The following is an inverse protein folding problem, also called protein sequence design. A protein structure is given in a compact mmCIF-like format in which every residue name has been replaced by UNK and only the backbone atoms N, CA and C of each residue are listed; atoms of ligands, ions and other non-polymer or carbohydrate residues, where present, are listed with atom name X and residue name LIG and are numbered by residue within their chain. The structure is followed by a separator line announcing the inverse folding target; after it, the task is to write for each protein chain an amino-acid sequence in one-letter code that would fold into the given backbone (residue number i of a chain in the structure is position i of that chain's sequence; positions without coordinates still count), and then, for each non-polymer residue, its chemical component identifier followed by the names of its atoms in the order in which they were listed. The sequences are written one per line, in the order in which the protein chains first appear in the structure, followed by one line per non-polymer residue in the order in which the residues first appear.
data_IF_868696593747
#
_entry.id   IF_868696593747
#
_cell.length_a   1.000
_cell.length_b   1.000
_cell.length_c   1.000
_cell.angle_alpha   90.00
_cell.angle_beta   90.00
_cell.angle_gamma   90.00
#
_symmetry.space_group_name_H-M   'P 1'
#
loop_
_entity.id
_entity.type
_entity.pdbx_description
1 polymer ?
#
# COMPACT_ATOMS: atom_id res chain seq x y z
N UNK A 1 -11.24 -16.44 27.13
CA UNK A 1 -10.05 -16.14 25.83
C UNK A 1 -10.42 -16.61 24.37
N UNK A 2 -10.74 -16.12 23.54
CA UNK A 2 -10.88 -16.88 22.10
C UNK A 2 -9.85 -16.69 21.41
N UNK A 3 -10.02 -17.87 20.41
CA UNK A 3 -9.01 -17.59 19.21
C UNK A 3 -9.65 -17.89 18.02
N UNK A 4 -8.89 -16.76 16.91
CA UNK A 4 -9.40 -17.12 15.57
C UNK A 4 -8.25 -17.59 14.50
N UNK A 5 -8.75 -18.22 13.83
CA UNK A 5 -7.11 -19.00 12.29
C UNK A 5 -7.95 -18.30 11.12
N UNK A 6 -8.64 -17.21 10.84
CA UNK A 6 -9.16 -16.59 9.96
C UNK A 6 -9.19 -15.25 9.69
N UNK A 7 -8.30 -14.09 10.48
CA UNK A 7 -8.14 -12.59 10.51
C UNK A 7 -9.46 -12.48 11.54
N UNK A 8 -10.08 -13.00 12.45
CA UNK A 8 -11.19 -12.41 13.39
C UNK A 8 -12.74 -12.72 12.60
N UNK A 9 -12.47 -13.27 11.34
CA UNK A 9 -13.90 -13.95 10.86
C UNK A 9 -15.18 -14.53 11.63
N UNK A 10 -14.09 -15.58 12.29
CA UNK A 10 -14.95 -16.40 13.04
C UNK A 10 -14.31 -16.81 14.54
N UNK A 11 -14.66 -16.93 15.89
CA UNK A 11 -14.24 -16.97 17.31
C UNK A 11 -14.37 -18.34 18.01
N UNK A 12 -13.23 -19.04 18.26
CA UNK A 12 -13.35 -20.71 18.98
C UNK A 12 -12.89 -20.32 20.52
N UNK A 13 -14.25 -20.54 21.19
CA UNK A 13 -13.75 -20.12 22.77
C UNK A 13 -12.81 -21.42 23.26
N UNK A 14 -11.58 -20.73 23.59
CA UNK A 14 -10.81 -21.33 24.53
C UNK A 14 -11.00 -21.54 25.94
N UNK A 15 -11.01 -20.48 26.43
CA UNK A 15 -11.25 -20.78 27.93
C UNK A 15 -12.19 -19.96 28.53
N UNK A 16 -12.79 -19.83 29.13
CA UNK A 16 -14.04 -19.19 29.70
C UNK A 16 -13.43 -18.99 31.32
N UNK A 17 -13.78 -17.62 32.00
CA UNK A 17 -13.79 -17.43 32.95
C UNK A 17 -11.90 -17.81 33.68
N UNK A 18 -11.00 -17.00 33.45
CA UNK A 18 -10.01 -17.05 34.13
C UNK A 18 -9.57 -15.41 34.83
N UNK A 19 -9.10 -16.13 35.84
CA UNK A 19 -8.59 -14.66 36.95
C UNK A 19 -8.00 -13.58 36.34
N UNK A 20 -7.93 -12.49 36.56
CA UNK A 20 -7.65 -10.58 35.62
C UNK A 20 -5.84 -10.58 36.57
N UNK A 21 -5.20 -12.09 36.47
CA UNK A 21 -3.41 -11.65 36.81
C UNK A 21 -2.79 -10.96 35.75
N UNK A 22 -3.22 -10.89 34.78
CA UNK A 22 -1.82 -10.33 33.96
C UNK A 22 -1.35 -11.38 33.21
N UNK A 23 -1.42 -12.52 33.08
CA UNK A 23 -0.97 -13.80 32.28
C UNK A 23 -2.07 -15.04 32.61
N UNK A 24 -2.39 -15.53 30.79
CA UNK A 24 -2.98 -17.11 30.92
C UNK A 24 -1.83 -17.75 29.68
N UNK A 25 -1.90 -19.35 30.12
CA UNK A 25 -1.55 -19.92 29.46
C UNK A 25 -3.47 -20.67 28.76
N UNK A 26 -3.17 -20.61 27.77
CA UNK A 26 -3.92 -21.28 26.59
C UNK A 26 -3.40 -22.71 25.90
N UNK A 27 -4.39 -23.31 25.44
CA UNK A 27 -3.81 -24.45 24.08
C UNK A 27 -4.82 -24.09 23.17
N UNK A 28 -4.02 -24.41 22.23
CA UNK A 28 -4.69 -24.23 20.70
C UNK A 28 -5.16 -25.61 20.46
N UNK A 29 -6.15 -25.60 19.71
CA UNK A 29 -6.89 -26.51 19.19
C UNK A 29 -5.93 -27.50 18.05
N UNK A 30 -5.57 -28.65 18.28
CA UNK A 30 -5.02 -30.08 17.63
C UNK A 30 -4.84 -29.71 16.06
N UNK A 31 -3.84 -29.58 15.46
CA UNK A 31 -4.05 -29.43 13.90
C UNK A 31 -4.28 -28.17 13.27
N UNK A 32 -4.23 -26.70 13.97
CA UNK A 32 -4.49 -25.61 14.02
C UNK A 32 -2.53 -25.28 12.58
N UNK A 33 -3.07 -24.86 11.82
CA UNK A 33 -2.10 -23.84 10.68
C UNK A 33 -3.22 -22.82 9.80
N UNK A 34 -2.42 -21.59 10.69
CA UNK A 34 -3.08 -21.14 10.17
C UNK A 34 -2.43 -19.54 10.01
N UNK A 35 -2.14 -18.45 8.60
CA UNK A 35 -1.06 -17.23 8.81
C UNK A 35 -1.86 -16.33 9.30
N UNK A 36 -2.68 -16.19 9.65
CA UNK A 36 -3.65 -15.32 10.02
C UNK A 36 -4.45 -15.40 11.47
N UNK A 37 -3.85 -15.83 12.16
CA UNK A 37 -4.50 -15.92 14.14
C UNK A 37 -4.57 -14.74 14.67
N UNK A 38 -5.27 -14.49 15.27
CA UNK A 38 -5.66 -13.61 16.07
C UNK A 38 -6.29 -14.25 17.87
N UNK A 39 -5.81 -13.96 19.03
CA UNK A 39 -6.17 -13.97 20.01
C UNK A 39 -7.73 -12.82 20.37
N UNK A 40 -8.60 -12.77 21.06
CA UNK A 40 -9.74 -12.13 21.70
C UNK A 40 -9.61 -12.27 23.25
N UNK A 41 -9.53 -11.05 24.34
CA UNK A 41 -9.79 -11.51 25.55
C UNK A 41 -10.81 -10.61 25.80
N UNK A 42 -11.96 -11.06 26.28
CA UNK A 42 -13.96 -10.31 26.94
C UNK A 42 -13.79 -10.48 28.14
N UNK A 43 -14.14 -9.58 28.66
CA UNK A 43 -14.51 -9.72 29.99
C UNK A 43 -15.66 -10.01 30.09
N UNK A 44 -15.86 -11.26 31.20
CA UNK A 44 -16.86 -11.45 31.24
C UNK A 44 -18.44 -11.02 31.80
N UNK A 45 -18.24 -9.99 32.67
CA UNK A 45 -19.07 -9.15 32.81
C UNK A 45 -19.74 -8.04 32.33
N UNK A 46 -18.84 -7.99 31.14
CA UNK A 46 -18.83 -6.27 30.64
C UNK A 46 -18.57 -6.81 28.89
N UNK A 47 -18.97 -5.21 28.44
CA UNK A 47 -18.85 -5.22 27.23
C UNK A 47 -17.17 -5.07 26.41
N UNK A 48 -16.32 -4.85 27.07
CA UNK A 48 -15.20 -4.28 26.81
C UNK A 48 -14.25 -6.12 26.38
N UNK A 49 -13.45 -5.59 25.01
CA UNK A 49 -12.03 -6.73 24.70
C UNK A 49 -11.30 -6.19 24.15
N UNK A 50 -10.25 -7.15 24.06
CA UNK A 50 -9.06 -6.71 23.16
C UNK A 50 -8.79 -7.58 22.42
N UNK A 51 -8.70 -7.56 21.35
CA UNK A 51 -7.58 -8.28 20.20
C UNK A 51 -6.48 -8.28 19.94
N UNK A 52 -5.48 -9.59 19.96
CA UNK A 52 -4.07 -9.40 19.30
C UNK A 52 -3.43 -8.79 18.03
N UNK A 53 -2.85 -8.53 17.73
CA UNK A 53 -1.92 -8.20 16.59
C UNK A 53 -2.02 -9.43 15.78
N UNK A 54 -2.32 -9.74 14.26
CA UNK A 54 -2.13 -10.69 14.01
C UNK A 54 -0.45 -11.78 13.70
N UNK A 55 -1.08 -12.76 14.39
CA UNK A 55 -0.06 -13.67 14.29
C UNK A 55 -0.36 -15.51 13.30
N UNK A 56 0.96 -16.02 13.50
CA UNK A 56 0.71 -17.37 11.79
C UNK A 56 1.03 -18.87 13.63
N UNK A 57 0.71 -19.55 12.95
CA UNK A 57 0.48 -20.65 13.19
C UNK A 57 0.71 -21.88 12.82
N UNK A 58 1.83 -22.70 12.85
CA UNK A 58 2.14 -23.89 11.65
C UNK A 58 2.62 -23.07 10.53
N UNK A 59 2.62 -22.03 10.30
CA UNK A 59 3.42 -21.58 9.09
C UNK A 59 4.42 -20.64 9.94
N UNK A 60 5.81 -20.38 8.44
CA UNK A 60 6.47 -19.63 8.44
C UNK A 60 6.42 -18.57 7.42
N UNK A 61 6.01 -17.29 8.06
CA UNK A 61 5.74 -15.75 7.22
C UNK A 61 6.76 -15.53 6.37
N UNK A 62 7.33 -15.93 5.35
CA UNK A 62 7.85 -15.24 4.40
C UNK A 62 7.78 -13.63 3.55
N UNK A 63 8.34 -12.70 3.89
CA UNK A 63 8.57 -11.51 2.82
C UNK A 63 9.42 -11.62 2.04
N UNK A 64 8.65 -11.42 -0.06
CA UNK A 64 9.29 -11.35 -0.49
C UNK A 64 8.88 -9.75 -1.38
N UNK A 65 10.33 -9.11 -1.50
CA UNK A 65 9.91 -7.87 -2.84
C UNK A 65 10.39 -8.41 -3.91
N UNK A 66 9.25 -7.79 -4.74
CA UNK A 66 8.77 -8.38 -6.52
C UNK A 66 9.07 -7.20 -6.82
N UNK A 67 9.39 -6.57 -8.41
CA UNK A 67 9.47 -5.56 -8.72
C UNK A 67 8.72 -5.64 -10.25
N UNK A 68 7.81 -4.80 -10.48
CA UNK A 68 7.24 -4.58 -11.62
C UNK A 68 7.31 -3.62 -12.27
N UNK A 69 7.53 -3.56 -13.74
CA UNK A 69 8.54 -2.38 -14.20
C UNK A 69 7.44 -2.08 -15.82
N UNK A 70 6.81 -1.05 -15.90
CA UNK A 70 6.56 -0.24 -17.09
C UNK A 70 7.91 0.25 -17.76
N UNK A 71 8.35 -0.20 -18.71
CA UNK A 71 9.33 0.79 -19.98
C UNK A 71 9.08 1.09 -21.16
N UNK A 72 7.78 0.89 -21.75
CA UNK A 72 7.19 1.53 -22.78
C UNK A 72 6.59 3.10 -22.20
N UNK A 73 7.72 4.06 -22.36
CA UNK A 73 7.05 5.13 -22.25
C UNK A 73 5.83 5.87 -22.74
N UNK A 74 5.66 6.65 -22.21
CA UNK A 74 4.16 7.68 -22.78
C UNK A 74 4.16 9.03 -22.56
N UNK A 75 3.44 9.84 -23.27
CA UNK A 75 3.20 11.60 -23.25
C UNK A 75 2.63 11.69 -22.38
N UNK A 76 2.63 12.57 -21.67
CA UNK A 76 1.74 13.70 -20.74
C UNK A 76 1.50 14.85 -21.29
N UNK A 77 0.00 14.45 -21.21
CA UNK A 77 -1.12 15.44 -22.47
C UNK A 77 -0.84 16.95 -21.88
N UNK A 78 -0.80 17.86 -22.13
CA UNK A 78 -0.39 19.49 -21.39
C UNK A 78 -1.94 19.48 -21.53
N UNK A 79 -2.45 20.22 -20.26
CA UNK A 79 -4.04 20.92 -19.84
C UNK A 79 -4.40 20.03 -19.83
N UNK A 80 -4.58 18.56 -19.72
CA UNK A 80 -5.21 17.71 -19.58
C UNK A 80 -6.75 17.86 -18.89
N UNK A 81 -7.74 17.49 -19.10
CA UNK A 81 -9.01 17.77 -18.53
C UNK A 81 -8.93 15.76 -17.67
N UNK A 82 -8.44 14.85 -18.32
CA UNK A 82 -8.59 13.89 -17.88
C UNK A 82 -7.42 12.80 -17.67
N UNK A 83 -7.24 12.02 -16.82
CA UNK A 83 -5.51 11.20 -16.54
C UNK A 83 -5.31 10.41 -17.77
N UNK A 84 -3.68 10.70 -18.00
CA UNK A 84 -3.58 9.56 -18.72
C UNK A 84 -3.10 8.40 -18.08
N UNK A 85 -3.61 7.20 -18.78
CA UNK A 85 -3.38 6.13 -17.88
C UNK A 85 -2.58 4.91 -18.64
N UNK A 86 -1.95 4.44 -17.42
CA UNK A 86 -0.88 3.25 -18.15
C UNK A 86 -1.19 1.82 -16.95
N UNK A 87 -1.30 0.82 -17.19
CA UNK A 87 -1.17 -0.22 -16.27
C UNK A 87 -0.12 -1.19 -16.55
N UNK A 88 -0.03 -2.16 -14.97
CA UNK A 88 0.99 -3.15 -14.72
C UNK A 88 0.45 -4.34 -14.27
N UNK A 89 0.38 -5.79 -15.10
CA UNK A 89 -0.07 -6.74 -14.29
C UNK A 89 1.03 -7.25 -13.06
N UNK A 90 0.45 -7.29 -12.31
CA UNK A 90 0.71 -8.25 -10.64
C UNK A 90 0.32 -9.26 -10.62
N UNK A 91 1.05 -10.36 -10.87
CA UNK A 91 0.49 -12.03 -10.95
C UNK A 91 0.36 -12.42 -9.72
N UNK A 92 1.68 -11.76 -8.29
CA UNK A 92 1.37 -12.22 -7.01
C UNK A 92 0.26 -12.06 -6.59
N UNK A 93 -0.32 -12.97 -5.79
CA UNK A 93 -2.04 -13.81 -4.43
C UNK A 93 -0.99 -13.29 -3.10
N UNK A 94 0.18 -13.03 -2.70
CA UNK A 94 0.10 -12.51 -1.32
C UNK A 94 0.45 -11.80 -0.93
N UNK A 95 -0.52 -11.62 0.20
CA UNK A 95 -1.08 -9.74 0.66
C UNK A 95 -0.32 -9.11 0.92
N UNK A 96 -0.12 -7.87 0.52
CA UNK A 96 0.13 -6.50 0.07
C UNK A 96 1.11 -6.20 2.03
N UNK A 97 2.22 -6.20 2.11
CA UNK A 97 2.90 -5.50 3.57
C UNK A 97 3.55 -4.12 2.99
N UNK A 98 3.97 -3.69 1.95
CA UNK A 98 4.18 -2.53 1.83
C UNK A 98 4.08 -2.00 0.40
N UNK A 99 4.16 -1.30 -0.44
CA UNK A 99 4.26 -0.82 -1.51
C UNK A 99 4.88 0.76 -1.65
N UNK A 100 5.80 0.52 -2.82
CA UNK A 100 6.45 1.69 -3.09
C UNK A 100 6.01 1.89 -4.73
N UNK A 101 6.40 3.11 -5.33
CA UNK A 101 5.79 3.45 -6.64
C UNK A 101 6.83 4.23 -6.98
N UNK A 102 8.33 3.96 -7.79
CA UNK A 102 9.17 4.52 -8.51
C UNK A 102 8.76 4.99 -9.94
N UNK A 103 9.15 6.65 -10.42
CA UNK A 103 8.81 6.93 -11.39
C UNK A 103 9.94 7.42 -11.63
N UNK A 104 10.27 7.66 -12.89
CA UNK A 104 11.24 7.87 -13.85
C UNK A 104 10.19 9.23 -15.33
N UNK A 105 10.31 10.33 -15.02
CA UNK A 105 9.48 11.17 -16.00
C UNK A 105 10.41 12.82 -15.85
N UNK A 106 9.81 13.12 -17.60
CA UNK A 106 9.98 14.50 -17.53
C UNK A 106 9.00 15.66 -17.71
N UNK A 107 9.08 16.69 -17.05
CA UNK A 107 7.91 17.54 -16.87
C UNK A 107 9.16 19.00 -16.88
N UNK A 108 8.66 20.26 -17.85
CA UNK A 108 9.10 21.35 -17.68
C UNK A 108 8.47 22.07 -16.31
N UNK A 109 7.54 21.77 -15.80
CA UNK A 109 6.93 22.42 -14.55
C UNK A 109 6.32 21.39 -14.07
N UNK A 110 6.62 20.82 -12.39
CA UNK A 110 6.05 19.42 -11.96
C UNK A 110 5.09 19.96 -10.96
N UNK A 111 4.72 21.35 -10.93
CA UNK A 111 3.54 21.50 -9.59
C UNK A 111 1.92 22.01 -10.57
N UNK A 112 2.87 21.34 -12.19
CA UNK A 112 0.98 21.14 -12.84
C UNK A 112 0.83 19.39 -12.77
N UNK A 113 1.14 18.47 -12.42
CA UNK A 113 1.01 17.48 -12.18
C UNK A 113 0.58 16.70 -11.16
N UNK A 114 -0.38 15.98 -11.62
CA UNK A 114 -0.86 14.64 -10.05
C UNK A 114 -0.55 13.35 -10.92
N UNK A 115 -0.36 12.71 -10.19
CA UNK A 115 0.20 11.28 -10.18
C UNK A 115 -0.81 10.33 -8.84
N UNK A 116 -1.49 9.83 -9.59
CA UNK A 116 -2.43 8.44 -9.04
C UNK A 116 -1.67 7.07 -8.79
N UNK A 117 -1.84 6.21 -8.26
CA UNK A 117 -1.51 4.79 -8.01
C UNK A 117 -2.89 4.36 -7.68
N UNK A 118 -3.85 3.27 -8.50
CA UNK A 118 -4.73 2.46 -8.03
C UNK A 118 -4.21 1.24 -8.14
N UNK A 119 -4.75 0.32 -6.81
CA UNK A 119 -4.72 -0.80 -6.71
C UNK A 119 -5.63 -1.15 -7.83
N UNK A 120 -5.56 -3.11 -7.63
CA UNK A 120 -6.17 -3.57 -8.75
C UNK A 120 -7.24 -3.73 -9.10
N UNK A 121 -7.58 -3.97 -10.44
CA UNK A 121 -8.82 -3.63 -11.00
C UNK A 121 -10.25 -3.64 -10.26
N UNK A 122 -10.19 -4.73 -9.73
CA UNK A 122 -11.27 -5.58 -8.81
C UNK A 122 -11.65 -4.30 -7.20
N UNK A 123 -10.85 -3.25 -7.11
CA UNK A 123 -10.46 -2.18 -5.83
C UNK A 123 -10.53 -1.27 -6.71
N UNK A 124 -11.13 0.07 -5.62
CA UNK A 124 -11.53 0.84 -5.78
C UNK A 124 -10.07 1.96 -5.11
N UNK A 125 -9.33 1.12 -4.60
CA UNK A 125 -8.56 1.69 -3.85
C UNK A 125 -7.51 2.71 -4.42
N UNK A 126 -7.51 3.64 -4.02
CA UNK A 126 -6.43 4.66 -4.72
C UNK A 126 -5.63 5.21 -3.52
N UNK A 127 -4.42 5.75 -4.05
CA UNK A 127 -3.56 7.08 -3.36
C UNK A 127 -2.93 8.26 -4.55
N UNK A 128 -3.11 9.72 -4.19
CA UNK A 128 -2.70 10.15 -4.68
C UNK A 128 -1.14 10.46 -4.27
N UNK A 129 0.04 9.97 -5.37
CA UNK A 129 1.44 9.77 -4.67
C UNK A 129 1.86 11.03 -4.64
N UNK A 130 1.67 12.32 -6.21
CA UNK A 130 1.83 13.28 -6.17
C UNK A 130 0.90 14.25 -6.22
N UNK A 131 0.71 15.59 -5.59
CA UNK A 131 -0.06 16.30 -5.93
C UNK A 131 0.20 17.91 -5.98
N UNK A 132 0.89 18.36 -7.36
CA UNK A 132 1.03 19.89 -7.69
C UNK A 132 2.13 20.52 -6.28
N UNK A 133 3.01 19.57 -6.17
CA UNK A 133 4.37 20.36 -5.63
C UNK A 133 5.28 20.83 -6.15
N UNK A 134 6.72 21.64 -5.25
CA UNK A 134 7.44 21.97 -6.12
C UNK A 134 7.76 22.81 -7.32
N UNK A 135 6.67 23.67 -7.39
CA UNK A 135 6.72 24.87 -8.09
C UNK A 135 6.99 24.51 -9.75
N UNK A 136 8.28 25.50 -9.93
CA UNK A 136 8.89 25.46 -11.66
C UNK A 136 9.69 24.58 -11.34
N UNK A 137 9.97 23.51 -10.31
CA UNK A 137 11.06 22.67 -11.36
C UNK A 137 10.59 21.38 -11.93
N UNK A 138 11.00 21.03 -12.41
CA UNK A 138 11.08 20.01 -13.87
C UNK A 138 10.82 18.52 -13.55
N UNK A 139 11.78 18.09 -13.06
CA UNK A 139 11.73 16.58 -13.34
C UNK A 139 11.52 15.60 -11.98
N UNK A 140 10.69 13.99 -12.24
CA UNK A 140 10.95 13.73 -11.37
C UNK A 140 11.63 11.76 -11.42
N UNK A 141 12.36 11.74 -10.82
CA UNK A 141 13.17 10.08 -10.92
C UNK A 141 13.24 9.63 -9.24
N UNK A 142 12.02 9.59 -8.63
CA UNK A 142 11.92 9.33 -7.44
C UNK A 142 11.11 8.07 -7.39
N UNK A 143 11.55 7.50 -6.04
CA UNK A 143 10.59 6.51 -5.30
C UNK A 143 9.89 7.16 -4.21
N UNK A 144 8.15 7.17 -4.79
CA UNK A 144 7.34 7.19 -3.52
C UNK A 144 6.85 5.93 -2.79
N UNK A 145 7.66 6.30 -1.19
CA UNK A 145 7.68 5.75 -0.34
C UNK A 145 7.24 5.97 1.40
N UNK A 146 6.17 5.37 1.83
CA UNK A 146 5.58 5.64 3.27
C UNK A 146 6.54 5.84 4.51
N UNK A 147 7.70 5.36 4.15
CA UNK A 147 8.80 5.27 4.62
C UNK A 147 9.93 6.49 4.40
N UNK A 148 9.75 6.89 3.52
CA UNK A 148 10.70 8.15 3.02
C UNK A 148 11.25 9.35 3.39
N UNK A 149 12.07 10.36 3.06
CA UNK A 149 11.83 11.58 3.50
C UNK A 149 11.01 12.32 3.03
N UNK A 150 10.76 13.99 3.86
CA UNK A 150 10.11 14.91 2.86
C UNK A 150 10.85 15.04 1.33
N UNK A 151 9.67 15.66 0.30
CA UNK A 151 10.19 16.12 -0.77
C UNK A 151 11.46 16.98 -0.65
N UNK A 152 12.35 17.08 -1.44
CA UNK A 152 13.11 18.60 -1.68
C UNK A 152 13.03 18.94 -2.77
N UNK A 153 12.66 20.33 -2.90
CA UNK A 153 12.07 20.71 -3.99
C UNK A 153 13.65 20.71 -4.90
N UNK A 154 13.78 20.67 -5.73
CA UNK A 154 15.43 20.20 -6.89
C UNK A 154 14.76 20.81 -8.51
N UNK A 155 15.74 20.78 -9.13
CA UNK A 155 15.40 20.81 -10.70
C UNK A 155 14.61 19.24 -10.98
N UNK A 156 15.29 18.48 -10.41
CA UNK A 156 14.93 17.13 -10.37
C UNK A 156 14.25 16.62 -9.00
N UNK A 157 12.86 15.91 -8.77
CA UNK A 157 12.96 15.70 -7.24
C UNK A 157 13.38 13.76 -7.33
N UNK A 158 14.45 13.66 -6.33
CA UNK A 158 15.18 12.25 -6.07
C UNK A 158 15.26 11.62 -5.04
N UNK A 159 15.18 10.43 -5.31
CA UNK A 159 15.33 9.50 -3.84
C UNK A 159 14.11 9.23 -3.58
N UNK A 160 14.03 8.08 -2.47
CA UNK A 160 13.02 8.10 -1.39
C UNK A 160 12.23 8.62 -0.56
N UNK A 161 10.95 9.21 -1.44
CA UNK A 161 9.88 10.43 -1.06
C UNK A 161 8.46 9.86 -0.04
N UNK A 162 8.09 10.71 0.69
CA UNK A 162 6.76 10.17 1.18
C UNK A 162 5.91 10.99 -0.09
N UNK A 163 4.99 10.03 -0.16
CA UNK A 163 3.81 10.46 -1.48
C UNK A 163 3.07 11.65 -0.51
N UNK A 164 2.16 12.17 -1.61
CA UNK A 164 0.75 13.07 -0.93
C UNK A 164 0.21 12.67 0.16
N UNK A 165 -0.29 11.09 -0.36
CA UNK A 165 -1.28 10.33 0.63
C UNK A 165 -0.57 9.09 0.83
N UNK A 166 -0.38 8.67 2.05
CA UNK A 166 0.07 7.11 2.00
C UNK A 166 -0.18 6.31 1.53
N UNK A 167 1.04 4.93 0.65
CA UNK A 167 0.65 4.03 0.06
C UNK A 167 0.08 2.56 1.03
N UNK A 168 0.31 3.15 2.24
CA UNK A 168 -0.27 1.84 3.32
C UNK A 168 -1.80 1.56 3.32
N UNK A 169 -2.54 2.41 2.22
CA UNK A 169 -4.01 2.09 1.93
C UNK A 169 -4.21 0.53 1.20
N UNK A 170 -3.03 0.59 0.42
CA UNK A 170 -3.24 -1.03 -0.09
C UNK A 170 -2.70 -2.44 0.87
N UNK A 171 -2.59 -2.10 2.31
CA UNK A 171 -1.49 -3.04 2.69
C UNK A 171 -2.53 -3.91 2.85
N UNK A 172 -2.28 -5.51 3.35
CA UNK A 172 -3.42 -6.48 3.70
C UNK A 172 -4.71 -6.76 2.39
N UNK A 173 -4.45 -6.36 1.11
CA UNK A 173 -4.89 -6.19 -0.18
C UNK A 173 -4.68 -7.36 -0.67
N UNK A 174 -5.07 -8.06 -1.75
CA UNK A 174 -4.46 -9.30 -2.54
C UNK A 174 -4.03 -8.44 -3.89
N UNK A 175 -2.26 -8.30 -4.21
CA UNK A 175 -2.12 -7.43 -5.56
C UNK A 175 -2.62 -7.72 -6.31
N UNK A 176 -2.99 -9.24 -6.70
CA UNK A 176 -3.09 -9.23 -7.89
C UNK A 176 -4.19 -9.19 -8.95
N UNK A 177 -3.52 -8.64 -10.17
CA UNK A 177 -4.17 -8.06 -10.69
C UNK A 177 -3.42 -6.62 -11.82
N UNK A 178 -4.29 -5.81 -12.69
CA UNK A 178 -3.85 -4.81 -13.02
C UNK A 178 -3.65 -3.86 -12.22
N UNK A 179 -2.71 -3.03 -11.87
CA UNK A 179 -2.62 -1.36 -11.11
C UNK A 179 -2.88 -0.96 -12.32
N UNK A 180 -2.91 -0.01 -12.03
CA UNK A 180 -2.88 1.77 -13.01
C UNK A 180 -2.44 2.68 -12.29
N UNK A 181 -1.25 3.64 -12.87
CA UNK A 181 -0.59 5.00 -12.35
C UNK A 181 -1.44 5.82 -13.77
N UNK A 182 -2.42 6.62 -12.87
CA UNK A 182 -2.67 7.68 -13.45
C UNK A 182 -1.62 9.13 -13.64
N UNK A 183 -1.39 9.97 -14.20
CA UNK A 183 -0.74 11.18 -14.84
C UNK A 183 -1.96 12.18 -15.15
N UNK A 184 -1.74 13.50 -14.80
CA UNK A 184 -2.24 14.44 -15.40
C UNK A 184 -1.31 15.76 -15.50
N UNK A 185 -1.10 16.26 -16.27
CA UNK A 185 -0.81 17.71 -16.33
C UNK A 185 -2.02 18.80 -15.98
N UNK A 186 -2.52 19.06 -15.12
CA UNK A 186 -3.67 19.97 -14.89
C UNK A 186 -3.36 21.64 -15.37
N UNK A 187 -2.29 22.36 -16.04
CA UNK A 187 -2.22 23.78 -16.25
C UNK A 187 -1.72 23.47 -18.03
N UNK A 188 -1.79 24.71 -18.59
CA UNK A 188 -1.16 24.61 -20.03
C UNK A 188 0.01 25.35 -19.93
N UNK A 189 1.10 24.85 -21.39
CA UNK A 189 2.22 25.72 -21.59
C UNK A 189 3.49 24.59 -21.69
N UNK A 190 3.44 23.43 -20.40
CA UNK A 190 4.51 23.00 -20.10
C UNK A 190 4.68 21.46 -20.77
N UNK A 191 5.10 20.64 -21.21
CA UNK A 191 5.86 19.27 -21.56
C UNK A 191 5.93 18.24 -20.85
N UNK A 192 5.79 17.27 -21.28
CA UNK A 192 6.59 15.97 -20.32
C UNK A 192 6.35 14.39 -20.90
N UNK A 193 6.88 13.56 -20.41
CA UNK A 193 6.43 12.64 -20.33
C UNK A 193 7.17 11.01 -19.78
N UNK A 194 6.85 10.09 -19.23
CA UNK A 194 7.06 9.35 -18.36
C UNK A 194 7.81 8.59 -19.38
N UNK A 195 9.27 7.86 -18.47
CA UNK A 195 9.96 7.20 -19.64
C UNK A 195 9.89 5.59 -18.73
N UNK A 196 9.74 5.36 -17.53
CA UNK A 196 9.33 4.08 -16.82
C UNK A 196 8.59 4.37 -15.52
N UNK A 197 7.99 3.50 -14.83
CA UNK A 197 7.66 3.26 -13.38
C UNK A 197 7.30 1.77 -12.96
N UNK A 198 7.86 1.59 -11.74
CA UNK A 198 8.17 0.61 -11.08
C UNK A 198 7.21 -0.15 -9.72
N UNK A 199 6.39 -0.80 -9.29
CA UNK A 199 5.97 -1.25 -8.27
C UNK A 199 6.92 -2.39 -7.77
#
# INVERSE_FOLDING_TARGET
ISFSADNGATWTLLLAGTPNDGSQAVTLPAGVAAPYCRFMVKASANIFFNISPVFAVGYTVTTACNNYTMNTGFTIPDGATSFTVSSINVPTTANITDVNLAVNLTHTWVSDLIIILQGPMATTTQSTVFNRSCGSNDNINATFNDQGAAIVCATTITGNVVPATPLNVFNSLNPNGNWLIGIRDVAADDTGSVASYTL
#
